data_IF_558242835349
#
_entry.id   IF_558242835349
#
_cell.length_a   1.000
_cell.length_b   1.000
_cell.length_c   1.000
_cell.angle_alpha   90.00
_cell.angle_beta   90.00
_cell.angle_gamma   90.00
#
_symmetry.space_group_name_H-M   'P 1'
#
loop_
_entity.id
_entity.type
_entity.pdbx_description
1 polymer ?
#
# COMPACT_ATOMS: atom_id res chain seq x y z
N UNK A 1 -24.51 1.99 -19.36
CA UNK A 1 -26.32 1.72 -18.04
C UNK A 1 -24.98 1.84 -16.78
N UNK A 2 -26.25 2.68 -15.87
CA UNK A 2 -25.66 2.40 -14.29
C UNK A 2 -25.91 1.75 -13.43
N UNK A 3 -25.55 0.63 -12.58
CA UNK A 3 -26.15 -0.13 -11.70
C UNK A 3 -25.77 -0.11 -10.40
N UNK A 4 -25.67 1.28 -9.58
CA UNK A 4 -25.16 1.46 -8.96
C UNK A 4 -25.21 3.10 -8.70
N UNK A 5 -25.99 3.61 -7.26
CA UNK A 5 -25.94 5.10 -7.40
C UNK A 5 -25.90 5.18 -5.89
N UNK A 6 -25.14 5.99 -5.25
CA UNK A 6 -25.41 6.63 -3.97
C UNK A 6 -24.82 7.72 -3.01
N UNK A 7 -25.90 7.97 -2.36
CA UNK A 7 -25.31 9.62 -2.02
C UNK A 7 -24.86 9.60 -0.39
N UNK A 8 -23.28 9.84 -0.06
CA UNK A 8 -22.94 9.79 0.66
C UNK A 8 -22.71 11.00 1.52
N UNK A 9 -22.33 11.35 2.68
CA UNK A 9 -21.54 12.97 3.28
C UNK A 9 -20.61 12.95 3.06
N UNK A 10 -20.49 14.66 2.49
CA UNK A 10 -19.30 15.22 1.64
C UNK A 10 -18.07 14.79 2.61
N UNK A 11 -18.16 14.37 4.03
CA UNK A 11 -16.94 14.11 4.59
C UNK A 11 -16.18 12.72 4.46
N UNK A 12 -17.32 11.53 4.07
CA UNK A 12 -17.39 10.32 3.68
C UNK A 12 -16.05 9.88 2.65
N UNK A 13 -14.86 9.76 3.54
CA UNK A 13 -13.70 9.18 2.19
C UNK A 13 -14.32 8.46 1.07
N UNK A 14 -14.06 8.47 -0.35
CA UNK A 14 -14.67 7.40 -1.02
C UNK A 14 -13.94 6.08 -0.97
N UNK A 15 -13.21 5.91 -0.56
CA UNK A 15 -12.60 4.47 -0.17
C UNK A 15 -13.12 3.77 0.65
N UNK A 16 -14.20 4.78 1.70
CA UNK A 16 -14.88 4.19 3.18
C UNK A 16 -16.23 3.85 2.37
N UNK A 17 -16.73 4.10 0.85
CA UNK A 17 -18.35 3.78 0.59
C UNK A 17 -18.03 2.64 -0.53
N UNK A 18 -16.62 2.21 -1.35
CA UNK A 18 -16.83 1.04 -1.92
C UNK A 18 -17.34 -0.63 -1.05
N UNK A 19 -16.83 -0.43 -0.41
CA UNK A 19 -17.44 -1.90 0.47
C UNK A 19 -18.77 -2.34 0.27
N UNK A 20 -19.18 -0.71 0.81
CA UNK A 20 -20.96 -0.89 0.47
C UNK A 20 -21.62 -1.33 -0.87
N UNK A 21 -21.31 -0.33 -1.70
CA UNK A 21 -21.17 -0.74 -3.03
C UNK A 21 -21.20 -1.97 -3.49
N UNK A 22 -20.11 -2.89 -3.12
CA UNK A 22 -19.80 -4.31 -3.55
C UNK A 22 -21.03 -4.81 -2.98
N UNK A 23 -21.29 -4.89 -2.05
CA UNK A 23 -22.30 -5.86 -0.68
C UNK A 23 -24.01 -5.30 -1.99
N UNK A 24 -23.90 -3.99 -2.21
CA UNK A 24 -25.32 -3.60 -2.78
C UNK A 24 -25.37 -4.49 -4.35
N UNK A 25 -24.56 -4.34 -5.12
CA UNK A 25 -24.00 -5.24 -6.35
C UNK A 25 -24.19 -6.52 -6.02
N UNK A 26 -23.48 -7.16 -5.06
CA UNK A 26 -23.79 -9.22 -4.55
C UNK A 26 -25.36 -8.99 -4.60
N UNK A 27 -26.13 -8.42 -3.61
CA UNK A 27 -27.12 -8.57 -3.30
C UNK A 27 -28.50 -8.83 -4.93
N UNK A 28 -27.98 -7.95 -5.56
CA UNK A 28 -28.47 -8.23 -6.90
C UNK A 28 -28.09 -8.53 -8.00
N UNK A 29 -26.69 -9.71 -7.28
CA UNK A 29 -26.45 -10.42 -8.66
C UNK A 29 -25.81 -9.37 -9.93
N UNK A 30 -25.33 -8.64 -9.52
CA UNK A 30 -24.80 -7.55 -10.69
C UNK A 30 -23.31 -7.52 -10.03
N UNK A 31 -22.43 -8.21 -9.32
CA UNK A 31 -21.12 -8.21 -9.37
C UNK A 31 -20.47 -8.29 -10.34
N UNK A 32 -19.75 -7.11 -10.77
CA UNK A 32 -18.40 -7.25 -11.90
C UNK A 32 -17.32 -8.08 -11.27
N UNK A 33 -16.71 -8.70 -12.48
CA UNK A 33 -15.79 -9.52 -12.23
C UNK A 33 -14.03 -8.85 -12.08
N UNK A 34 -14.37 -7.65 -12.48
CA UNK A 34 -13.16 -6.17 -12.70
C UNK A 34 -14.16 -5.26 -12.10
N UNK A 35 -13.25 -4.33 -11.32
CA UNK A 35 -14.04 -3.17 -11.13
C UNK A 35 -13.03 -1.80 -10.52
N UNK A 36 -13.12 -1.16 -11.93
CA UNK A 36 -12.17 0.07 -12.10
C UNK A 36 -12.76 1.10 -11.38
N UNK A 37 -11.74 1.89 -10.89
CA UNK A 37 -12.06 2.83 -9.29
C UNK A 37 -10.74 3.87 -9.27
N UNK A 38 -11.23 5.30 -9.36
CA UNK A 38 -10.34 6.08 -9.10
C UNK A 38 -9.26 6.09 -8.05
N UNK A 39 -8.61 7.08 -7.89
CA UNK A 39 -7.63 6.93 -6.81
C UNK A 39 -8.40 7.06 -4.75
N UNK A 40 -9.31 8.11 -5.19
CA UNK A 40 -10.47 8.47 -3.95
C UNK A 40 -10.67 7.15 -3.74
N UNK A 41 -11.09 6.29 -4.10
CA UNK A 41 -12.05 4.55 -4.02
C UNK A 41 -10.98 3.73 -3.50
N UNK A 42 -9.84 4.02 -4.39
CA UNK A 42 -8.83 2.94 -3.52
C UNK A 42 -8.38 2.77 -2.41
N UNK A 43 -8.19 1.75 -1.31
CA UNK A 43 -7.52 1.45 -0.58
C UNK A 43 -7.31 -0.29 0.02
N UNK A 44 -6.03 -0.51 0.09
CA UNK A 44 -5.33 -2.00 0.47
C UNK A 44 -6.52 -3.12 1.29
N UNK A 45 -6.56 -2.36 2.24
CA UNK A 45 -7.67 -2.90 2.93
C UNK A 45 -9.34 -3.19 2.35
N UNK A 46 -9.56 -2.33 1.24
CA UNK A 46 -10.90 -3.13 0.36
C UNK A 46 -10.76 -3.47 -0.49
N UNK A 47 -9.31 -3.33 -1.32
CA UNK A 47 -8.68 -4.44 -2.12
C UNK A 47 -8.78 -5.78 -1.91
N UNK A 48 -8.38 -6.07 -0.78
CA UNK A 48 -8.33 -7.47 0.17
C UNK A 48 -9.72 -7.60 0.70
N UNK A 49 -10.20 -6.71 1.32
CA UNK A 49 -12.13 -7.38 0.94
C UNK A 49 -12.98 -7.95 -0.16
N UNK A 50 -12.44 -6.84 -0.87
CA UNK A 50 -13.39 -6.88 -2.34
C UNK A 50 -12.96 -8.37 -2.91
N UNK A 51 -12.16 -9.17 -2.67
CA UNK A 51 -11.26 -9.92 -3.80
C UNK A 51 -11.69 -11.58 -2.85
N UNK A 52 -11.66 -11.20 -1.23
CA UNK A 52 -11.61 -12.15 -0.52
C UNK A 52 -13.75 -12.60 -0.25
N UNK A 53 -14.34 -11.32 -0.43
CA UNK A 53 -15.91 -11.29 0.05
C UNK A 53 -16.30 -12.00 -1.51
N UNK A 54 -16.24 -11.11 -2.56
CA UNK A 54 -16.80 -11.02 -3.12
C UNK A 54 -16.35 -11.64 -4.78
N UNK A 55 -14.83 -11.91 -4.88
CA UNK A 55 -13.81 -12.41 -5.76
C UNK A 55 -13.65 -11.27 -6.19
N UNK A 56 -14.24 -9.80 -6.27
CA UNK A 56 -14.03 -8.51 -7.36
C UNK A 56 -12.48 -8.18 -7.62
N UNK A 57 -11.97 -8.21 -8.50
CA UNK A 57 -10.70 -7.53 -8.64
C UNK A 57 -10.73 -5.92 -9.19
N UNK A 58 -10.50 -5.79 -7.61
CA UNK A 58 -10.43 -3.94 -7.74
C UNK A 58 -9.35 -3.32 -8.64
N UNK A 59 -9.20 -2.35 -9.24
CA UNK A 59 -7.93 -1.74 -10.15
C UNK A 59 -8.36 -0.34 -9.86
N UNK A 60 -7.13 0.36 -9.56
CA UNK A 60 -7.27 2.12 -9.56
C UNK A 60 -5.95 2.40 -8.61
N UNK A 61 -5.88 3.61 -8.99
CA UNK A 61 -4.53 3.94 -8.59
C UNK A 61 -4.63 4.06 -6.71
N UNK A 62 -3.76 3.39 -6.40
CA UNK A 62 -3.44 3.47 -5.11
C UNK A 62 -2.10 4.69 -4.61
N UNK A 63 -2.40 4.75 -3.57
CA UNK A 63 -1.64 5.81 -2.83
C UNK A 63 -0.37 5.67 -2.75
N UNK A 64 1.19 5.67 -3.62
CA UNK A 64 2.25 5.45 -2.79
C UNK A 64 2.34 6.28 -1.13
N UNK A 65 2.53 5.51 -0.02
CA UNK A 65 2.85 6.35 0.67
C UNK A 65 4.38 6.67 1.08
N UNK A 66 4.76 8.02 0.92
CA UNK A 66 5.99 8.08 0.49
C UNK A 66 6.23 8.61 2.55
N UNK A 67 6.70 7.86 3.08
CA UNK A 67 6.69 7.92 4.60
C UNK A 67 7.30 9.26 4.37
N UNK A 68 7.19 10.00 6.02
CA UNK A 68 7.58 11.14 6.38
C UNK A 68 8.94 11.61 6.35
N UNK A 69 10.12 10.27 6.19
CA UNK A 69 11.41 10.69 6.31
C UNK A 69 11.77 10.83 4.62
N UNK A 70 11.17 10.75 3.69
CA UNK A 70 11.12 11.27 2.08
C UNK A 70 11.38 12.53 2.18
N UNK A 71 11.30 13.51 2.89
CA UNK A 71 11.36 15.05 2.73
C UNK A 71 12.80 15.54 2.29
N UNK A 72 13.72 14.57 2.16
CA UNK A 72 15.45 15.25 2.09
C UNK A 72 16.19 14.45 1.72
N UNK A 73 15.98 13.03 1.25
CA UNK A 73 17.00 12.24 0.67
C UNK A 73 18.36 11.87 1.83
N UNK A 74 18.37 12.37 2.86
CA UNK A 74 19.28 11.93 3.86
C UNK A 74 19.35 11.29 4.83
N UNK A 75 18.59 10.67 4.52
CA UNK A 75 17.97 9.50 5.85
C UNK A 75 17.77 7.94 5.27
N UNK A 76 17.29 7.12 5.93
CA UNK A 76 17.08 6.04 5.57
C UNK A 76 15.33 5.28 5.73
N UNK A 77 14.72 5.32 4.44
CA UNK A 77 13.76 5.06 4.13
C UNK A 77 13.17 3.73 4.37
N UNK A 78 11.45 3.11 5.03
CA UNK A 78 11.48 1.85 4.76
C UNK A 78 12.30 0.58 3.79
N UNK A 79 12.22 1.63 2.61
CA UNK A 79 11.80 0.73 1.29
C UNK A 79 13.67 0.54 1.49
N UNK A 80 14.73 0.82 1.80
CA UNK A 80 16.04 0.81 2.45
C UNK A 80 16.19 -0.68 3.04
N UNK A 81 15.17 -0.88 3.87
CA UNK A 81 15.22 -2.06 4.96
C UNK A 81 14.46 -3.36 4.40
N UNK A 82 15.58 -4.52 4.68
CA UNK A 82 15.32 -5.92 3.68
C UNK A 82 14.12 -6.50 4.77
N UNK A 83 12.72 -6.76 4.41
CA UNK A 83 12.11 -7.66 5.58
C UNK A 83 11.89 -9.18 4.99
N UNK A 84 12.17 -9.86 5.83
CA UNK A 84 11.80 -10.85 5.86
C UNK A 84 10.27 -11.61 6.37
N UNK A 85 9.33 -11.41 5.92
CA UNK A 85 8.01 -12.15 6.38
C UNK A 85 8.44 -13.47 6.80
N UNK A 86 8.86 -14.44 6.82
CA UNK A 86 9.07 -15.57 6.97
C UNK A 86 9.85 -15.96 7.69
N UNK A 87 11.13 -15.35 8.57
CA UNK A 87 11.76 -15.01 9.96
C UNK A 87 10.93 -14.29 10.63
N UNK A 88 9.76 -13.51 9.93
CA UNK A 88 9.64 -12.21 10.85
C UNK A 88 11.21 -11.58 11.34
N UNK A 89 12.07 -11.14 10.06
CA UNK A 89 13.12 -10.18 10.92
C UNK A 89 12.78 -8.93 9.72
N UNK A 90 13.32 -7.82 10.51
CA UNK A 90 13.72 -6.53 9.14
C UNK A 90 15.34 -6.61 9.72
N UNK A 91 16.28 -6.85 8.84
CA UNK A 91 17.30 -6.24 8.21
C UNK A 91 17.77 -4.83 8.06
N UNK A 92 18.63 -3.60 8.32
CA UNK A 92 18.73 -2.18 8.55
C UNK A 92 19.87 -2.15 7.03
N UNK A 93 20.23 -1.33 6.18
CA UNK A 93 21.16 -1.39 5.45
C UNK A 93 22.74 -1.60 6.25
N UNK A 94 22.44 -0.82 7.34
CA UNK A 94 23.97 -1.69 8.01
C UNK A 94 24.41 -2.94 8.39
N UNK A 95 23.12 -3.99 8.32
CA UNK A 95 23.06 -5.59 8.41
C UNK A 95 22.82 -5.75 9.73
N UNK A 96 21.75 -4.68 10.81
CA UNK A 96 21.25 -4.73 12.00
C UNK A 96 19.98 -5.82 11.80
N UNK A 97 19.73 -6.88 12.34
CA UNK A 97 18.54 -7.48 12.46
C UNK A 97 17.71 -6.54 13.35
N UNK A 98 16.45 -6.49 13.36
CA UNK A 98 15.40 -6.55 14.20
C UNK A 98 14.96 -7.26 15.01
N UNK A 99 14.58 -7.14 16.48
CA UNK A 99 14.49 -8.28 17.59
C UNK A 99 13.21 -8.05 17.85
N UNK A 100 12.37 -6.77 17.81
CA UNK A 100 10.78 -6.87 17.81
C UNK A 100 9.97 -7.01 16.49
N UNK A 101 9.37 -7.69 16.79
CA UNK A 101 8.23 -7.92 15.42
C UNK A 101 6.64 -7.85 16.15
N UNK A 102 6.37 -6.90 15.95
CA UNK A 102 4.70 -6.65 16.54
C UNK A 102 3.43 -6.39 15.40
N UNK A 103 2.28 -6.39 15.91
CA UNK A 103 0.82 -6.19 15.13
C UNK A 103 0.60 -7.21 13.81
N UNK A 104 -0.11 -7.23 13.28
CA UNK A 104 -0.35 -5.85 12.44
C UNK A 104 -1.00 -4.78 14.06
N UNK A 105 -0.96 -3.73 13.45
CA UNK A 105 -2.19 -2.52 14.26
C UNK A 105 -2.61 -1.92 13.22
N UNK A 106 -3.85 -1.47 13.43
CA UNK A 106 -4.39 -0.62 12.79
C UNK A 106 -4.24 1.13 12.91
N UNK A 107 -3.88 1.46 11.60
CA UNK A 107 -3.43 3.20 11.83
C UNK A 107 -4.79 4.30 11.88
N UNK A 108 -4.33 5.27 12.38
CA UNK A 108 -5.38 6.45 13.17
C UNK A 108 -6.21 6.03 12.21
N UNK A 109 -6.11 6.04 10.62
CA UNK A 109 -7.01 6.15 9.55
C UNK A 109 -7.82 4.77 8.98
N UNK A 110 -8.95 4.32 9.25
CA UNK A 110 -9.46 3.28 9.25
C UNK A 110 -9.48 2.62 7.35
N UNK A 111 -8.98 3.33 6.64
CA UNK A 111 -8.56 3.20 4.88
C UNK A 111 -7.40 2.63 4.56
N UNK A 112 -6.54 3.10 6.08
CA UNK A 112 -5.51 2.78 5.69
C UNK A 112 -4.57 1.53 6.50
N UNK A 113 -3.72 1.08 5.02
CA UNK A 113 -2.98 -0.52 5.86
C UNK A 113 -2.64 -0.44 6.94
N UNK A 114 -3.14 -1.69 8.02
CA UNK A 114 -2.60 -2.27 9.06
C UNK A 114 -1.24 -1.84 8.71
N UNK A 115 -0.43 -1.71 10.14
CA UNK A 115 1.13 -2.15 10.10
C UNK A 115 1.67 -3.06 10.72
N UNK A 116 2.20 -4.17 10.57
CA UNK A 116 3.70 -5.06 11.15
C UNK A 116 4.41 -3.44 11.58
N UNK A 117 4.79 -3.38 12.63
CA UNK A 117 6.34 -2.80 13.84
C UNK A 117 7.37 -3.84 13.81
N UNK A 118 8.60 -3.25 13.14
CA UNK A 118 9.85 -3.79 13.61
C UNK A 118 10.70 -2.95 14.29
N UNK A 119 11.17 -3.18 15.63
CA UNK A 119 11.83 -2.80 16.16
C UNK A 119 13.47 -3.20 16.42
N UNK A 120 14.27 -2.15 16.33
CA UNK A 120 15.74 -2.37 16.54
C UNK A 120 16.04 -2.04 18.27
N UNK A 121 17.21 -2.75 18.52
CA UNK A 121 17.37 -2.36 20.03
C UNK A 121 18.47 -1.16 20.12
N UNK A 122 18.63 -0.66 21.33
CA UNK A 122 19.38 0.60 21.54
C UNK A 122 20.59 0.23 21.52
N UNK A 123 20.73 -0.68 22.16
CA UNK A 123 22.38 -1.63 21.95
C UNK A 123 22.90 -1.50 20.76
N UNK A 124 22.00 -1.80 19.68
CA UNK A 124 22.68 -2.27 18.01
C UNK A 124 22.68 -0.59 17.42
N UNK A 125 21.69 0.51 17.55
CA UNK A 125 21.54 1.22 17.26
C UNK A 125 22.54 2.53 17.95
N UNK A 126 22.48 2.86 19.14
CA UNK A 126 23.26 3.74 19.81
C UNK A 126 24.70 3.78 18.88
N UNK A 127 25.73 2.87 19.19
CA UNK A 127 26.64 2.60 18.69
C UNK A 127 27.15 2.68 17.05
N UNK A 128 25.70 2.77 16.22
CA UNK A 128 25.86 2.55 14.91
C UNK A 128 26.03 4.25 14.25
N UNK A 129 27.33 4.17 13.13
CA UNK A 129 27.61 5.48 13.03
C UNK A 129 26.71 6.31 11.37
N UNK A 130 25.89 5.32 11.55
CA UNK A 130 24.85 5.96 10.38
C UNK A 130 23.41 6.07 11.47
N UNK A 131 23.83 6.22 12.85
CA UNK A 131 22.08 6.91 13.48
C UNK A 131 21.66 7.93 13.15
N UNK A 132 22.86 9.11 12.91
CA UNK A 132 22.07 10.67 12.78
C UNK A 132 21.28 10.40 11.20
N UNK A 133 21.56 9.42 10.59
CA UNK A 133 20.68 9.34 9.65
C UNK A 133 19.70 8.51 9.45
N UNK A 134 19.81 7.79 10.51
CA UNK A 134 18.76 6.58 10.51
C UNK A 134 17.46 6.94 11.54
N UNK A 135 17.49 7.88 12.50
CA UNK A 135 16.78 7.59 13.47
C UNK A 135 17.05 8.82 14.18
N UNK A 136 16.14 10.17 14.31
CA UNK A 136 16.43 11.35 15.61
C UNK A 136 15.73 11.08 16.64
N UNK A 137 15.23 9.69 16.36
CA UNK A 137 14.78 9.58 18.19
C UNK A 137 15.04 9.47 19.72
N UNK A 138 15.05 9.78 20.64
CA UNK A 138 15.48 10.25 21.69
C UNK A 138 15.83 9.26 22.16
N UNK A 139 15.37 7.78 21.92
CA UNK A 139 15.99 6.94 22.80
C UNK A 139 16.71 5.49 22.10
N UNK A 140 16.92 6.35 21.21
CA UNK A 140 18.07 6.31 19.71
C UNK A 140 18.03 4.85 19.36
N UNK A 141 16.53 4.30 19.01
CA UNK A 141 16.05 2.90 18.27
C UNK A 141 15.57 3.51 17.42
N UNK A 142 15.29 2.70 16.06
CA UNK A 142 14.77 3.06 14.84
C UNK A 142 13.80 1.75 14.94
N UNK A 143 12.44 2.15 14.75
CA UNK A 143 11.03 1.33 14.35
C UNK A 143 10.68 1.59 12.98
N UNK A 144 10.79 0.27 12.12
CA UNK A 144 9.86 0.22 10.88
C UNK A 144 8.80 0.06 10.85
N UNK A 145 7.54 1.07 10.37
CA UNK A 145 6.19 0.42 10.09
C UNK A 145 6.20 -0.61 8.44
N UNK A 146 5.65 -1.73 8.28
CA UNK A 146 5.27 -2.34 6.83
C UNK A 146 4.06 -2.41 7.16
N UNK A 147 3.47 -2.59 5.98
CA UNK A 147 1.90 -3.83 5.72
C UNK A 147 2.12 -4.91 5.89
N UNK A 148 1.43 -6.03 6.23
CA UNK A 148 1.31 -7.05 5.60
C UNK A 148 1.51 -7.78 4.64
N UNK A 149 1.91 -8.89 4.48
CA UNK A 149 2.56 -9.57 2.91
C UNK A 149 1.60 -9.56 2.34
N UNK A 150 0.31 -10.02 2.43
CA UNK A 150 -0.66 -10.07 1.44
C UNK A 150 -0.90 -8.57 1.20
N UNK A 151 -1.16 -7.73 2.06
CA UNK A 151 -1.68 -6.31 1.21
C UNK A 151 -0.49 -5.76 0.46
N UNK A 152 0.65 -5.98 1.09
CA UNK A 152 2.15 -5.50 0.14
C UNK A 152 1.93 -6.15 -1.43
N UNK A 153 1.54 -7.87 -1.31
CA UNK A 153 1.93 -8.03 -2.32
C UNK A 153 0.59 -7.84 -3.82
N UNK A 154 -0.38 -7.74 -2.48
CA UNK A 154 -1.55 -6.52 -3.68
C UNK A 154 -0.98 -5.16 -4.16
N UNK A 155 -0.33 -4.71 -3.33
CA UNK A 155 0.14 -3.47 -4.03
C UNK A 155 1.49 -3.32 -5.40
N UNK A 156 2.00 -4.35 -4.91
CA UNK A 156 2.79 -4.99 -6.45
C UNK A 156 1.83 -5.65 -7.32
N UNK A 157 1.11 -6.28 -7.06
CA UNK A 157 -0.05 -6.44 -8.60
C UNK A 157 0.01 -5.40 -9.00
N UNK A 158 -1.00 -4.69 -8.18
CA UNK A 158 -1.53 -3.61 -9.00
C UNK A 158 -0.70 -2.40 -9.58
N UNK A 159 0.76 -2.57 -9.28
CA UNK A 159 1.48 -1.84 -9.53
C UNK A 159 2.10 -2.08 -11.10
N UNK A 160 2.21 -3.58 -10.88
CA UNK A 160 2.46 -4.29 -11.92
C UNK A 160 1.55 -4.00 -13.08
N UNK A 161 0.01 -4.00 -12.91
CA UNK A 161 -0.95 -4.10 -13.72
C UNK A 161 -1.17 -2.65 -14.33
N UNK A 162 -0.46 -1.51 -13.54
CA UNK A 162 -0.30 -0.19 -14.22
C UNK A 162 0.38 -0.57 -15.58
N UNK A 163 1.66 -0.71 -15.04
CA UNK A 163 2.93 -0.85 -15.98
C UNK A 163 2.44 -1.31 -17.16
N UNK A 164 1.56 -2.53 -16.96
CA UNK A 164 1.38 -3.06 -18.26
C UNK A 164 0.44 -1.94 -19.20
N UNK A 165 -0.25 -1.60 -18.41
CA UNK A 165 -1.76 -0.43 -19.23
C UNK A 165 -1.06 0.56 -19.64
N UNK A 166 -0.06 1.35 -18.66
CA UNK A 166 0.78 2.15 -19.69
C UNK A 166 1.26 1.95 -20.52
N UNK A 167 2.24 0.62 -20.76
CA UNK A 167 3.49 0.34 -21.90
C UNK A 167 2.06 -0.18 -22.92
N UNK A 168 0.82 -0.52 -22.78
CA UNK A 168 -0.19 -1.16 -23.98
C UNK A 168 -0.48 0.41 -24.61
N UNK A 169 -0.68 1.44 -23.84
CA UNK A 169 -1.51 2.69 -24.15
C UNK A 169 -0.22 3.38 -24.87
N UNK A 170 0.96 2.98 -25.04
CA UNK A 170 1.78 3.67 -25.07
C UNK A 170 2.17 3.35 -26.65
N UNK A 171 1.66 1.78 -26.86
CA UNK A 171 1.79 1.58 -27.67
C UNK A 171 1.22 1.55 -28.93
N UNK A 172 -0.01 1.75 -28.74
CA UNK A 172 -1.16 2.02 -29.37
C UNK A 172 -1.08 3.60 -30.36
N UNK A 173 -0.37 4.36 -29.24
CA UNK A 173 0.26 5.89 -30.05
C UNK A 173 1.22 5.91 -30.74
N UNK A 174 1.67 4.81 -31.12
CA UNK A 174 2.75 4.67 -31.92
C UNK A 174 2.26 4.34 -33.35
N UNK A 175 0.90 4.39 -33.59
CA UNK A 175 0.55 3.64 -35.36
C UNK A 175 0.69 4.95 -36.40
N UNK A 176 1.75 4.35 -37.28
CA UNK A 176 2.00 5.69 -37.78
C UNK A 176 0.70 6.06 -38.88
N UNK A 177 0.57 7.09 -39.55
CA UNK A 177 -0.80 8.02 -39.70
C UNK A 177 -0.17 7.58 -41.67
N UNK A 178 -0.35 6.66 -42.10
CA UNK A 178 -0.54 6.63 -43.48
C UNK A 178 -1.19 7.65 -44.28
N UNK A 179 -0.51 8.34 -44.52
CA UNK A 179 -1.07 9.44 -45.51
C UNK A 179 -0.99 9.05 -46.89
N UNK A 180 -2.12 9.22 -47.39
CA UNK A 180 -2.72 8.95 -48.97
C UNK A 180 -1.91 9.88 -49.85
#
# INVERSE_FOLDING_TARGET
MITDVATTAATTHDSQVLPGIHTRLSRRGLLPAEHLVDTGYTSLPHLEQATREHQITVSGPLWSNPTRQHRRNEGFARDDFHIDYDHRQVTCPQGQVSQGWHGPYPTSSPTAAPLIVARFTKSRCQPCPARSRCTTSRESTRTVGFPPRELRDLQLRDLQLRVRTEQQTGRDSSAPCRRT
#
